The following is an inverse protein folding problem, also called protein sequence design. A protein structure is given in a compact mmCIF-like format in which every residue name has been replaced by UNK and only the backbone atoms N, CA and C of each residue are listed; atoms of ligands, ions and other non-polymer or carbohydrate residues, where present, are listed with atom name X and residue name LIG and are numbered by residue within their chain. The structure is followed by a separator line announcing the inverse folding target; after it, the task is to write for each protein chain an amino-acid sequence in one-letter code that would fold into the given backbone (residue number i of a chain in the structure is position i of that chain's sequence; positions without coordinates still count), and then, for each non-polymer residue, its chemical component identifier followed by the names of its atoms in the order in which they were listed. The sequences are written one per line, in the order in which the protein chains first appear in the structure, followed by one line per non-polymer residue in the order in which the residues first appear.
data_IF_589438121632
#
_entry.id   IF_589438121632
#
_cell.length_a   1.000
_cell.length_b   1.000
_cell.length_c   1.000
_cell.angle_alpha   90.00
_cell.angle_beta   90.00
_cell.angle_gamma   90.00
#
_symmetry.space_group_name_H-M   'P 1'
#
loop_
_entity.id
_entity.type
_entity.pdbx_description
1 polymer ?
#
# COMPACT_ATOMS: atom_id res chain seq x y z
N UNK A 1 -20.76 0.84 -19.87
CA UNK A 1 -20.40 -0.17 -18.90
C UNK A 1 -19.80 0.75 -17.62
N UNK A 2 -20.99 0.30 -16.63
CA UNK A 2 -20.98 0.20 -15.04
C UNK A 2 -20.42 -0.70 -14.72
N UNK A 3 -19.08 -0.53 -13.78
CA UNK A 3 -18.68 -1.66 -13.08
C UNK A 3 -17.32 -2.19 -13.37
N UNK A 4 -15.93 -1.28 -14.47
CA UNK A 4 -15.37 -1.35 -14.46
C UNK A 4 -14.49 0.31 -13.38
N UNK A 5 -13.70 0.02 -12.31
CA UNK A 5 -13.02 0.99 -11.71
C UNK A 5 -11.74 0.69 -11.64
N UNK A 6 -10.60 1.81 -12.21
CA UNK A 6 -9.49 1.69 -12.01
C UNK A 6 -9.20 2.00 -10.07
N UNK A 7 -8.10 0.98 -9.64
CA UNK A 7 -7.72 1.33 -8.29
C UNK A 7 -5.97 1.10 -8.13
N UNK A 8 -5.71 1.99 -8.40
CA UNK A 8 -4.02 2.13 -8.02
C UNK A 8 -3.19 2.35 -7.11
N UNK A 9 -2.66 1.68 -6.59
CA UNK A 9 -2.47 1.94 -5.33
C UNK A 9 -1.31 3.55 -5.60
N UNK A 10 -0.76 4.24 -4.51
CA UNK A 10 0.28 5.22 -5.24
C UNK A 10 1.51 4.84 -5.20
N UNK A 11 2.37 5.04 -6.03
CA UNK A 11 3.68 4.31 -6.23
C UNK A 11 4.77 5.82 -6.18
N UNK A 12 6.52 5.69 -5.44
CA UNK A 12 7.48 6.32 -5.49
C UNK A 12 7.43 6.94 -6.69
N UNK A 13 7.51 8.39 -7.28
CA UNK A 13 7.87 9.03 -8.14
C UNK A 13 9.30 8.50 -8.84
N UNK A 14 10.04 9.13 -8.34
CA UNK A 14 11.24 8.65 -8.54
C UNK A 14 11.80 6.95 -8.90
N UNK A 15 11.30 6.06 -8.46
CA UNK A 15 11.19 4.72 -8.81
C UNK A 15 10.38 4.34 -10.11
N UNK A 16 9.34 5.23 -10.09
CA UNK A 16 8.81 5.04 -11.91
C UNK A 16 9.61 6.03 -12.63
N UNK A 17 10.12 6.94 -12.82
CA UNK A 17 10.99 8.16 -13.36
C UNK A 17 12.53 6.86 -13.88
N UNK A 18 12.96 5.90 -12.74
CA UNK A 18 13.90 5.34 -13.04
C UNK A 18 13.78 4.33 -14.21
N UNK A 19 12.47 3.04 -14.07
CA UNK A 19 12.00 2.52 -14.47
C UNK A 19 11.52 2.95 -15.74
N UNK A 20 11.22 4.21 -16.07
CA UNK A 20 10.96 4.43 -17.70
C UNK A 20 12.27 5.01 -18.23
N UNK A 21 13.06 5.32 -17.72
CA UNK A 21 14.11 5.47 -18.05
C UNK A 21 15.23 4.60 -18.32
N UNK A 22 14.45 3.78 -17.81
CA UNK A 22 15.03 2.21 -18.01
C UNK A 22 14.66 1.22 -19.89
N UNK A 23 13.18 1.62 -19.63
CA UNK A 23 12.35 1.00 -20.56
C UNK A 23 12.72 1.89 -21.87
N UNK A 24 13.11 3.50 -21.88
CA UNK A 24 13.22 4.48 -23.19
C UNK A 24 14.87 3.98 -23.74
N UNK A 25 15.94 3.56 -22.77
CA UNK A 25 17.18 3.24 -23.12
C UNK A 25 17.38 2.05 -23.67
N UNK A 26 16.37 1.11 -23.39
CA UNK A 26 16.50 -0.06 -24.24
C UNK A 26 15.06 -0.50 -25.16
N UNK A 27 14.53 0.74 -25.96
CA UNK A 27 13.34 0.65 -26.55
C UNK A 27 13.13 -0.29 -27.92
N UNK A 28 14.94 -0.54 -28.65
CA UNK A 28 14.74 -1.61 -29.46
C UNK A 28 14.74 -3.01 -28.85
N UNK A 29 14.81 -3.14 -27.40
CA UNK A 29 14.45 -4.26 -26.74
C UNK A 29 13.61 -4.57 -26.16
N UNK A 30 12.58 -3.70 -26.40
CA UNK A 30 11.69 -3.27 -24.96
C UNK A 30 10.41 -4.42 -24.80
N UNK A 31 10.32 -5.34 -25.84
CA UNK A 31 9.54 -6.40 -25.83
C UNK A 31 10.25 -7.73 -24.92
N UNK A 32 11.43 -8.04 -24.72
CA UNK A 32 12.27 -8.76 -23.94
C UNK A 32 12.28 -7.95 -22.65
N UNK A 33 11.57 -7.02 -22.08
CA UNK A 33 11.80 -6.28 -20.79
C UNK A 33 10.56 -7.14 -19.56
N UNK A 34 11.45 -8.00 -18.69
CA UNK A 34 10.08 -8.69 -18.08
C UNK A 34 9.72 -7.51 -16.85
N UNK A 35 8.65 -7.96 -15.83
CA UNK A 35 8.11 -7.34 -15.32
C UNK A 35 9.13 -7.52 -13.85
N UNK A 36 10.09 -8.30 -13.65
CA UNK A 36 11.07 -8.51 -12.70
C UNK A 36 12.67 -7.72 -13.12
N UNK A 37 12.26 -7.36 -14.35
CA UNK A 37 13.85 -6.14 -14.84
C UNK A 37 12.89 -5.13 -14.58
N UNK A 38 11.73 -4.40 -14.16
CA UNK A 38 10.51 -3.12 -13.84
C UNK A 38 10.63 -3.39 -12.56
N UNK A 39 10.44 -4.01 -11.78
CA UNK A 39 10.36 -4.12 -9.92
C UNK A 39 12.14 -4.40 -9.47
N UNK A 40 12.95 -4.20 -10.53
CA UNK A 40 14.62 -3.39 -9.93
C UNK A 40 14.32 -1.58 -9.34
N UNK A 41 13.39 -1.48 -10.07
CA UNK A 41 13.37 -0.31 -10.28
C UNK A 41 12.01 0.20 -9.26
N UNK A 42 11.34 -0.24 -9.34
CA UNK A 42 9.73 -0.58 -8.56
C UNK A 42 9.78 -1.10 -7.54
N UNK A 43 9.70 -0.86 -6.44
CA UNK A 43 9.96 -2.05 -5.40
C UNK A 43 8.14 -2.88 -5.29
N UNK A 44 7.36 -1.54 -5.21
CA UNK A 44 6.02 -2.16 -4.90
C UNK A 44 5.10 -0.45 -4.13
N UNK A 45 4.34 -0.77 -3.91
CA UNK A 45 3.75 0.78 -3.70
C UNK A 45 4.01 1.18 -2.88
N UNK A 46 3.99 2.74 -2.80
CA UNK A 46 4.25 3.56 -1.47
C UNK A 46 3.37 4.35 -1.22
N UNK A 47 2.77 4.10 0.12
CA UNK A 47 1.60 4.78 0.81
C UNK A 47 2.16 5.96 1.64
N UNK A 48 1.41 7.32 0.91
CA UNK A 48 2.17 8.46 1.87
C UNK A 48 1.67 8.15 3.72
N UNK A 49 0.71 7.33 4.13
CA UNK A 49 0.32 7.10 5.31
C UNK A 49 1.31 6.10 5.92
N UNK A 50 2.15 5.26 4.84
CA UNK A 50 2.84 4.06 5.45
C UNK A 50 2.45 2.95 5.73
N UNK A 51 2.61 2.19 6.82
CA UNK A 51 2.21 0.84 6.94
C UNK A 51 3.00 -0.64 6.28
N UNK A 52 2.93 -1.71 6.34
CA UNK A 52 3.90 -2.68 6.12
C UNK A 52 2.75 -3.65 5.04
N UNK A 53 3.03 -3.98 3.81
CA UNK A 53 2.95 -4.92 2.65
C UNK A 53 3.10 -5.90 3.50
N UNK A 54 2.25 -6.81 3.64
CA UNK A 54 2.13 -8.50 4.12
C UNK A 54 2.41 -9.08 2.92
N UNK A 55 3.73 -10.47 2.60
CA UNK A 55 3.76 -11.11 1.68
C UNK A 55 3.90 -12.81 2.50
N UNK A 56 2.87 -13.38 2.59
CA UNK A 56 3.10 -14.62 3.73
C UNK A 56 2.24 -15.23 2.94
N UNK A 57 2.61 -17.07 2.94
CA UNK A 57 2.23 -17.78 1.87
C UNK A 57 0.82 -17.73 1.69
N UNK A 58 -0.05 -17.19 1.68
CA UNK A 58 -1.14 -16.93 1.05
C UNK A 58 -1.36 -15.88 0.42
N UNK A 59 -0.33 -14.91 0.11
CA UNK A 59 -0.17 -13.63 -0.76
C UNK A 59 0.06 -14.05 -2.30
N UNK A 60 -0.54 -12.87 -2.91
CA UNK A 60 -0.03 -13.33 -4.48
C UNK A 60 1.21 -12.92 -4.51
N UNK A 61 2.17 -13.10 -5.09
CA UNK A 61 3.40 -12.34 -4.95
C UNK A 61 3.31 -10.94 -6.46
N UNK A 62 3.82 -9.42 -5.69
CA UNK A 62 3.46 -8.32 -6.62
C UNK A 62 4.16 -8.71 -8.04
N UNK A 63 5.18 -9.72 -8.18
CA UNK A 63 5.29 -9.69 -9.63
C UNK A 63 4.36 -10.28 -10.36
N UNK A 64 3.27 -10.89 -10.07
CA UNK A 64 2.05 -11.98 -10.50
C UNK A 64 1.00 -10.74 -10.84
N UNK A 65 0.94 -9.69 -9.54
CA UNK A 65 -0.14 -8.89 -9.63
C UNK A 65 0.02 -7.68 -10.34
N UNK A 66 1.78 -7.53 -10.81
CA UNK A 66 1.97 -6.51 -12.02
C UNK A 66 2.33 -7.30 -13.38
N UNK A 67 2.29 -8.44 -13.45
CA UNK A 67 1.97 -8.77 -14.36
C UNK A 67 0.72 -9.41 -15.19
N UNK A 68 -0.18 -9.07 -13.99
CA UNK A 68 -1.61 -9.28 -14.79
C UNK A 68 -2.14 -7.99 -14.87
N UNK A 69 -2.01 -7.42 -14.05
CA UNK A 69 -2.25 -5.67 -13.91
C UNK A 69 -3.76 -5.82 -12.74
N UNK A 70 -4.00 -6.86 -12.17
CA UNK A 70 -5.36 -6.97 -11.08
C UNK A 70 -4.27 -7.83 -9.98
N UNK A 71 -5.01 -8.24 -8.97
CA UNK A 71 -4.65 -8.98 -7.60
C UNK A 71 -4.84 -8.07 -6.36
N UNK A 72 -4.85 -8.37 -5.24
CA UNK A 72 -5.17 -8.27 -3.84
C UNK A 72 -3.73 -7.84 -3.06
N UNK A 73 -3.52 -6.83 -2.40
CA UNK A 73 -1.95 -6.79 -1.48
C UNK A 73 -2.86 -6.85 -0.07
N UNK A 74 -2.50 -7.01 0.83
CA UNK A 74 -1.97 -7.02 2.22
C UNK A 74 -1.21 -5.91 2.86
N UNK A 75 -2.37 -5.21 3.94
CA UNK A 75 -1.46 -3.80 4.36
C UNK A 75 -1.71 -3.94 5.99
N UNK A 76 -0.64 -3.99 6.79
CA UNK A 76 -1.11 -3.79 7.97
C UNK A 76 -0.59 -2.55 8.76
N UNK A 77 -1.19 -2.01 9.85
CA UNK A 77 -0.59 -0.74 10.78
C UNK A 77 1.11 -1.16 10.89
N UNK A 78 1.60 -0.32 11.13
CA UNK A 78 3.02 -0.16 12.02
C UNK A 78 2.86 -0.13 13.46
N UNK A 79 3.38 -1.33 13.85
CA UNK A 79 3.05 -1.25 15.68
C UNK A 79 4.64 -1.32 16.42
N UNK A 80 5.02 -1.06 17.34
CA UNK A 80 5.89 -1.57 18.32
C UNK A 80 4.91 -1.55 19.51
N UNK A 81 5.70 -2.59 20.31
CA UNK A 81 6.14 -2.79 21.63
C UNK A 81 6.96 -2.10 22.74
N UNK A 82 6.06 -1.15 23.37
CA UNK A 82 7.18 -0.83 24.39
C UNK A 82 6.56 -0.63 25.75
N UNK A 83 7.84 -0.89 26.63
CA UNK A 83 8.10 -1.20 28.04
C UNK A 83 7.59 -0.14 28.83
N UNK A 84 6.54 -0.24 29.92
CA UNK A 84 6.25 0.66 30.69
C UNK A 84 6.89 0.72 32.33
N UNK A 85 6.53 1.55 32.86
CA UNK A 85 6.90 1.20 34.62
C UNK A 85 6.30 0.45 34.72
N UNK A 86 6.88 -0.70 35.96
CA UNK A 86 6.52 -2.23 36.58
C UNK A 86 6.17 -3.09 35.69
N UNK A 87 6.83 -3.24 34.65
CA UNK A 87 6.96 -3.74 33.87
C UNK A 87 5.58 -4.32 33.01
N UNK A 88 4.49 -3.05 32.89
CA UNK A 88 3.82 -3.81 31.85
C UNK A 88 4.19 -2.98 30.66
N UNK A 89 3.14 -3.48 29.21
CA UNK A 89 3.69 -3.16 28.17
C UNK A 89 2.27 -2.56 27.53
N UNK A 90 2.85 -1.71 26.43
CA UNK A 90 1.89 -0.74 25.62
C UNK A 90 2.28 -1.45 24.02
N UNK A 91 1.18 -1.51 23.16
CA UNK A 91 1.51 -1.23 21.57
C UNK A 91 1.13 0.35 21.32
N UNK A 92 2.40 0.48 19.95
CA UNK A 92 2.41 2.04 19.86
C UNK A 92 2.08 1.67 18.11
N UNK A 93 0.78 2.47 17.52
CA UNK A 93 0.57 2.29 16.74
C UNK A 93 1.13 3.67 15.55
N UNK A 94 2.20 3.55 14.98
CA UNK A 94 2.67 4.72 14.31
C UNK A 94 2.29 4.86 12.42
N UNK A 95 1.54 3.63 12.13
CA UNK A 95 1.14 4.04 10.67
C UNK A 95 -0.11 2.98 10.36
N UNK A 96 -1.15 3.66 9.86
CA UNK A 96 -2.21 2.43 9.17
C UNK A 96 -2.22 2.49 7.71
N UNK A 97 -2.60 1.52 7.52
CA UNK A 97 -3.15 0.81 6.23
C UNK A 97 -3.53 1.95 5.55
N UNK A 98 -3.32 2.26 3.92
CA UNK A 98 -4.20 3.22 3.32
C UNK A 98 -5.16 2.90 3.30
N UNK A 99 -6.05 4.41 3.45
CA UNK A 99 -7.45 5.10 3.43
C UNK A 99 -7.89 4.58 4.81
N UNK A 100 -7.24 4.07 5.66
CA UNK A 100 -7.85 3.94 7.34
C UNK A 100 -7.98 4.79 7.87
N UNK A 101 -8.80 5.35 7.86
CA UNK A 101 -9.51 6.50 9.26
C UNK A 101 -9.40 5.86 10.19
N UNK A 102 -7.88 6.73 11.28
CA UNK A 102 -7.98 6.97 12.62
C UNK A 102 -8.72 6.66 13.37
N UNK A 103 -9.66 7.72 13.47
CA UNK A 103 -11.11 8.02 14.49
C UNK A 103 -11.70 7.06 14.07
N UNK A 104 -12.20 6.46 13.09
CA UNK A 104 -13.07 5.66 13.09
C UNK A 104 -12.31 3.77 13.37
N UNK A 105 -11.17 4.09 13.32
CA UNK A 105 -10.35 2.80 14.00
C UNK A 105 -10.69 2.66 15.45
N UNK A 106 -10.09 4.00 16.27
CA UNK A 106 -9.98 4.15 17.51
C UNK A 106 -11.74 3.82 18.30
N UNK A 107 -12.80 4.20 17.57
CA UNK A 107 -13.93 3.93 18.11
C UNK A 107 -13.83 2.24 18.06
N UNK A 108 -13.72 1.77 16.84
CA UNK A 108 -13.38 0.44 16.68
C UNK A 108 -12.93 -0.54 17.95
N UNK A 109 -12.04 -0.27 18.04
CA UNK A 109 -10.93 -0.54 18.93
C UNK A 109 -11.69 -0.40 20.68
N UNK A 110 -12.59 0.45 20.43
CA UNK A 110 -12.93 0.72 22.18
C UNK A 110 -14.65 0.31 22.00
N UNK A 111 -15.20 -0.12 21.24
CA UNK A 111 -16.03 -1.26 21.04
C UNK A 111 -15.60 -2.80 21.12
N UNK A 112 -14.90 -3.32 20.53
CA UNK A 112 -14.42 -4.42 20.58
C UNK A 112 -13.90 -4.36 22.41
N UNK A 113 -13.23 -3.56 22.83
CA UNK A 113 -13.33 -3.63 24.67
C UNK A 113 -14.19 -3.37 25.40
N UNK A 114 -15.10 -2.94 24.66
CA UNK A 114 -16.00 -2.98 25.81
C UNK A 114 -17.21 -4.00 26.16
N UNK A 115 -17.05 -4.40 24.67
CA UNK A 115 -17.86 -6.08 24.70
C UNK A 115 -17.04 -7.14 24.90
N UNK A 116 -16.04 -7.02 25.38
CA UNK A 116 -15.37 -7.95 26.27
C UNK A 116 -13.56 -8.76 25.06
N UNK A 117 -14.18 -8.24 24.22
CA UNK A 117 -13.26 -8.96 23.08
C UNK A 117 -11.70 -8.73 22.47
N UNK A 118 -11.52 -7.67 23.65
CA UNK A 118 -10.05 -7.02 24.04
C UNK A 118 -9.24 -7.21 25.50
N UNK A 119 -9.56 -8.71 25.94
CA UNK A 119 -8.73 -8.93 27.56
C UNK A 119 -7.54 -8.39 27.67
N UNK A 120 -7.30 -7.54 28.67
CA UNK A 120 -5.81 -7.02 28.84
C UNK A 120 -5.53 -5.70 27.99
N UNK A 121 -6.31 -4.93 27.26
CA UNK A 121 -6.49 -3.21 27.10
C UNK A 121 -6.97 -3.11 28.56
N UNK A 122 -6.06 -2.06 28.76
CA UNK A 122 -6.24 -1.06 30.30
C UNK A 122 -6.44 -0.13 29.53
N UNK A 123 -6.42 0.89 28.69
CA UNK A 123 -6.34 2.48 27.81
C UNK A 123 -6.08 2.34 26.64
N UNK A 124 -6.93 3.20 25.93
CA UNK A 124 -6.32 3.59 24.63
C UNK A 124 -6.81 5.21 24.55
N UNK A 125 -5.64 5.65 23.79
CA UNK A 125 -5.11 7.14 24.06
C UNK A 125 -4.40 7.31 21.93
N UNK A 126 -5.45 8.76 21.80
CA UNK A 126 -4.62 9.03 20.56
C UNK A 126 -3.37 9.94 20.89
N UNK A 127 -2.29 10.09 20.66
CA UNK A 127 -0.85 11.18 21.00
C UNK A 127 -0.52 11.81 19.78
N UNK A 128 -1.21 11.59 18.98
CA UNK A 128 -0.84 12.03 17.37
C UNK A 128 -0.35 13.93 17.70
N UNK A 129 0.76 13.68 17.02
CA UNK A 129 1.00 14.74 17.14
C UNK A 129 1.63 15.54 15.67
N UNK A 130 2.58 16.76 15.72
CA UNK A 130 3.24 17.67 14.38
C UNK A 130 4.01 16.62 14.03
N UNK A 131 5.07 15.70 14.92
CA UNK A 131 5.92 14.55 14.66
C UNK A 131 5.27 13.25 14.10
N UNK A 132 3.83 13.64 14.20
CA UNK A 132 3.14 11.90 13.31
C UNK A 132 2.27 11.26 14.44
N UNK A 133 1.57 10.46 13.59
CA UNK A 133 0.32 9.44 14.12
C UNK A 133 1.18 8.54 15.57
N UNK A 134 0.66 8.83 16.27
CA UNK A 134 0.75 7.92 17.56
C UNK A 134 -0.65 7.49 18.23
N UNK A 135 -0.92 6.31 18.14
CA UNK A 135 -1.96 5.65 18.64
C UNK A 135 -1.32 5.10 20.23
N UNK A 136 -1.83 4.90 21.43
CA UNK A 136 -0.94 4.32 22.18
C UNK A 136 -2.53 3.42 22.91
N UNK A 137 -1.97 2.18 23.20
CA UNK A 137 -2.94 0.88 23.55
C UNK A 137 -2.11 0.60 24.86
N UNK A 138 -2.34 0.83 26.18
CA UNK A 138 -1.71 0.17 27.35
C UNK A 138 -2.42 -0.90 28.11
N UNK A 139 -1.60 -1.68 28.07
CA UNK A 139 -1.86 -3.53 28.13
C UNK A 139 -1.59 -3.59 29.95
N UNK A 140 -2.89 -3.97 30.05
CA UNK A 140 -2.76 -5.06 31.80
C UNK A 140 -1.28 -5.50 32.05
N UNK A 141 -1.14 -5.80 33.20
CA UNK A 141 0.55 -6.45 33.43
C UNK A 141 0.79 -7.63 32.93
N UNK A 142 -0.34 -8.74 32.76
CA UNK A 142 -0.38 -9.93 32.41
C UNK A 142 -0.69 -10.26 31.37
N UNK A 143 -0.91 -9.10 30.42
CA UNK A 143 -1.51 -9.57 29.17
C UNK A 143 -0.22 -9.39 27.66
N UNK A 144 -1.12 -10.75 26.99
CA UNK A 144 0.07 -10.78 25.75
C UNK A 144 0.08 -9.70 24.68
N UNK A 145 1.15 -9.03 24.61
CA UNK A 145 0.88 -8.09 23.82
C UNK A 145 0.74 -8.76 22.33
N UNK A 146 0.96 -9.95 21.57
CA UNK A 146 0.94 -10.50 20.66
C UNK A 146 -0.30 -11.13 20.21
N UNK A 147 -1.27 -11.75 21.39
CA UNK A 147 -2.62 -12.06 21.51
C UNK A 147 -3.98 -11.00 21.24
N UNK A 148 -3.05 -10.12 21.93
CA UNK A 148 -4.18 -8.89 21.81
C UNK A 148 -3.74 -8.32 19.77
N UNK A 149 -2.54 -8.25 19.51
CA UNK A 149 -2.70 -7.49 18.32
C UNK A 149 -2.93 -8.59 17.06
N UNK A 150 -2.70 -10.07 17.42
CA UNK A 150 -3.62 -10.71 16.62
C UNK A 150 -5.07 -10.78 16.44
N UNK A 151 -5.87 -10.43 17.60
CA UNK A 151 -7.24 -9.52 17.76
C UNK A 151 -7.76 -8.57 17.08
N UNK A 152 -6.31 -7.61 17.13
CA UNK A 152 -7.00 -6.82 16.53
C UNK A 152 -6.78 -6.40 14.79
N UNK A 153 -5.88 -7.17 14.58
CA UNK A 153 -5.69 -7.72 12.87
C UNK A 153 -6.57 -8.72 12.20
N UNK A 154 -7.42 -8.96 13.11
CA UNK A 154 -8.31 -9.92 12.86
C UNK A 154 -9.68 -9.05 13.05
N UNK A 155 -9.89 -8.26 13.45
CA UNK A 155 -11.46 -7.10 14.11
C UNK A 155 -11.61 -6.43 13.76
N UNK A 156 -10.06 -5.59 13.48
CA UNK A 156 -10.22 -3.78 12.59
C UNK A 156 -9.05 -4.09 11.70
N UNK A 157 -9.64 -2.77 10.76
CA UNK A 157 -8.66 -2.94 9.97
C UNK A 157 -7.01 -1.71 9.76
N UNK A 158 -6.77 -2.24 11.09
CA UNK A 158 -5.25 -2.47 11.28
C UNK A 158 -4.55 -3.76 10.41
N UNK A 159 -5.60 -4.70 9.93
CA UNK A 159 -5.01 -5.62 8.85
C UNK A 159 -6.38 -5.13 7.88
N UNK A 160 -5.14 -4.65 6.70
CA UNK A 160 -6.24 -4.67 5.41
C UNK A 160 -6.21 -4.83 3.76
N UNK A 161 -7.16 -5.06 2.98
CA UNK A 161 -6.20 -5.62 1.85
C UNK A 161 -6.88 -4.46 0.83
N UNK A 162 -5.99 -4.27 -0.04
CA UNK A 162 -6.07 -3.54 -1.20
C UNK A 162 -6.20 -3.99 -2.22
N UNK A 163 -7.35 -4.15 -3.17
CA UNK A 163 -7.18 -4.53 -4.49
C UNK A 163 -7.00 -3.56 -5.27
N UNK A 164 -5.83 -4.16 -6.02
CA UNK A 164 -5.39 -3.43 -7.82
C UNK A 164 -5.81 -3.73 -8.73
N UNK A 165 -6.07 -2.80 -9.78
CA UNK A 165 -7.15 -2.91 -10.49
C UNK A 165 -6.03 -1.86 -11.87
N UNK A 166 -5.25 -2.17 -12.67
CA UNK A 166 -4.96 -0.95 -13.51
C UNK A 166 -5.55 -0.54 -14.92
N UNK A 167 -6.51 -0.31 -14.93
CA UNK A 167 -7.56 0.53 -16.13
C UNK A 167 -6.93 1.65 -16.51
N UNK A 168 -6.80 1.24 -18.07
CA UNK A 168 -6.78 2.85 -19.10
C UNK A 168 -7.07 2.98 -19.95
N UNK A 169 -7.86 3.73 -20.50
CA UNK A 169 -8.86 4.06 -21.56
C UNK A 169 -7.48 4.01 -22.49
N UNK A 170 -7.97 3.09 -23.44
CA UNK A 170 -6.77 2.40 -24.59
C UNK A 170 -7.87 3.04 -26.42
N UNK A 171 -7.42 3.89 -26.87
CA UNK A 171 -8.93 4.30 -28.03
C UNK A 171 -10.14 4.42 -27.27
N UNK A 172 -10.51 4.85 -26.52
CA UNK A 172 -11.64 5.46 -26.06
C UNK A 172 -12.48 4.06 -24.37
N UNK A 173 -11.76 3.07 -25.03
CA UNK A 173 -12.15 1.80 -24.29
C UNK A 173 -11.25 1.33 -23.09
N UNK A 174 -11.76 0.58 -21.88
CA UNK A 174 -11.21 0.26 -20.67
C UNK A 174 -10.28 -0.78 -21.18
N UNK A 175 -9.45 -0.82 -20.68
CA UNK A 175 -8.32 -2.27 -20.89
C UNK A 175 -7.98 -2.04 -19.72
N UNK A 176 -7.75 -3.25 -19.32
CA UNK A 176 -6.68 -3.94 -18.02
C UNK A 176 -5.29 -3.90 -18.56
N UNK A 177 -4.19 -3.39 -17.71
CA UNK A 177 -2.76 -3.12 -18.49
C UNK A 177 -2.00 -4.12 -17.55
N UNK A 178 -0.59 -4.72 -17.87
CA UNK A 178 0.27 -4.88 -16.98
C UNK A 178 1.03 -3.42 -16.34
N UNK A 179 1.24 -3.76 -15.50
CA UNK A 179 2.53 -2.78 -15.41
C UNK A 179 3.41 -2.39 -16.16
N UNK A 180 3.74 -3.01 -16.75
CA UNK A 180 4.66 -2.77 -18.49
C UNK A 180 4.45 -2.29 -19.30
N UNK A 181 2.62 -2.16 -20.11
CA UNK A 181 1.85 -2.10 -20.40
C UNK A 181 1.34 -0.63 -20.07
N UNK A 182 1.40 0.01 -19.08
CA UNK A 182 0.58 1.38 -18.34
C UNK A 182 1.98 2.20 -18.93
N UNK A 183 3.18 1.84 -18.29
CA UNK A 183 4.60 2.60 -18.84
C UNK A 183 4.79 2.61 -20.14
N UNK A 184 4.66 1.91 -20.59
CA UNK A 184 4.66 1.67 -21.99
C UNK A 184 4.05 3.20 -22.54
N UNK A 185 2.48 2.45 -22.74
CA UNK A 185 1.21 3.43 -22.96
C UNK A 185 1.95 4.74 -22.61
N UNK A 186 2.18 5.56 -21.47
CA UNK A 186 3.16 6.39 -21.14
C UNK A 186 3.88 6.92 -22.04
N UNK A 187 5.06 5.85 -21.90
CA UNK A 187 6.46 6.57 -22.87
C UNK A 187 6.14 6.82 -24.06
N UNK A 188 5.28 6.17 -24.66
CA UNK A 188 4.50 6.15 -25.86
C UNK A 188 3.86 7.76 -26.40
N UNK A 189 3.27 8.06 -25.75
CA UNK A 189 2.51 9.36 -25.48
C UNK A 189 3.07 10.75 -25.53
N UNK A 190 4.82 10.57 -24.62
CA UNK A 190 5.64 11.43 -24.71
C UNK A 190 6.52 11.40 -25.62
N UNK A 191 7.02 10.50 -26.00
CA UNK A 191 7.32 10.28 -28.12
C UNK A 191 7.26 11.03 -28.89
N UNK A 192 5.37 10.62 -28.52
CA UNK A 192 4.66 11.50 -29.88
C UNK A 192 4.85 12.58 -29.91
N UNK A 193 4.69 13.52 -28.78
CA UNK A 193 4.80 14.85 -28.21
C UNK A 193 5.93 15.57 -28.69
N UNK A 194 7.37 15.06 -28.68
CA UNK A 194 8.12 15.26 -28.72
C UNK A 194 8.63 15.83 -30.49
N UNK A 195 8.15 14.32 -30.79
CA UNK A 195 8.40 14.51 -32.38
C UNK A 195 7.58 15.35 -33.00
N UNK A 196 6.47 15.15 -32.68
CA UNK A 196 5.24 17.01 -33.39
C UNK A 196 5.47 18.14 -33.03
N UNK A 197 6.55 18.39 -32.15
CA UNK A 197 6.86 19.55 -31.47
C UNK A 197 8.26 20.15 -32.42
N UNK A 198 9.14 19.03 -32.80
CA UNK A 198 10.73 18.95 -33.85
C UNK A 198 10.23 19.53 -35.05
N UNK A 199 8.65 18.78 -35.42
CA UNK A 199 8.23 18.80 -36.57
C UNK A 199 7.39 20.79 -37.02
N UNK A 200 7.60 21.24 -36.30
CA UNK A 200 6.83 22.35 -36.19
C UNK A 200 8.24 23.52 -36.55
N UNK A 201 9.07 23.46 -36.76
CA UNK A 201 10.56 24.28 -36.88
C UNK A 201 11.27 23.90 -38.35
N UNK A 202 10.26 24.00 -39.37
CA UNK A 202 10.90 23.74 -41.02
C UNK A 202 9.95 24.86 -42.00
#
# INVERSE_FOLDING_TARGET
AVGMATNIPPHNLGEVVDALVMMLQNWDGIEDITVEDIMRYIKGPDFPTGGLLIQDEGSIPLTTIYGSGNGTIKVRARTRIEEMSRGRLRIIVTELPYMVNKSALIERIAEISRDGGLEGLADLRDESDRQGMRIVIDLNKNADPEEILSTLYKRTQMHNTFGINILALVDGSPHRLTLKQALRVFADRKSTRLNSSHGKLS
#
